data_IF_918052898823
#
_entry.id   IF_918052898823
#
_cell.length_a   1.000
_cell.length_b   1.000
_cell.length_c   1.000
_cell.angle_alpha   90.00
_cell.angle_beta   90.00
_cell.angle_gamma   90.00
#
_symmetry.space_group_name_H-M   'P 1'
#
loop_
_entity.id
_entity.type
_entity.pdbx_description
1 polymer ?
#
# COMPACT_ATOMS: atom_id res chain seq x y z
N UNK A 1 -15.54 -14.42 -28.75
CA UNK A 1 -14.43 -13.88 -28.06
C UNK A 1 -13.39 -12.52 -28.19
N UNK A 2 -13.34 -12.21 -29.63
CA UNK A 2 -12.78 -11.06 -29.52
C UNK A 2 -12.79 -9.93 -28.01
N UNK A 3 -14.32 -9.83 -28.07
CA UNK A 3 -14.61 -8.79 -27.25
C UNK A 3 -14.45 -8.71 -26.02
N UNK A 4 -14.36 -10.28 -25.68
CA UNK A 4 -13.90 -10.39 -24.37
C UNK A 4 -12.59 -10.07 -24.01
N UNK A 5 -11.77 -10.90 -24.84
CA UNK A 5 -10.24 -10.34 -25.17
C UNK A 5 -9.65 -8.62 -24.90
N UNK A 6 -10.39 -7.72 -25.67
CA UNK A 6 -10.69 -6.69 -25.62
C UNK A 6 -10.96 -5.84 -24.31
N UNK A 7 -11.64 -6.29 -23.09
CA UNK A 7 -12.19 -5.74 -21.95
C UNK A 7 -11.40 -5.93 -21.59
N UNK A 8 -10.75 -7.44 -21.18
CA UNK A 8 -9.25 -7.76 -20.69
C UNK A 8 -8.44 -6.95 -20.67
N UNK A 9 -8.12 -7.01 -21.69
CA UNK A 9 -7.12 -6.00 -21.98
C UNK A 9 -6.94 -4.68 -21.90
N UNK A 10 -7.93 -4.05 -22.02
CA UNK A 10 -8.29 -2.95 -21.50
C UNK A 10 -8.27 -2.42 -20.06
N UNK A 11 -9.25 -3.39 -19.25
CA UNK A 11 -9.18 -3.25 -17.66
C UNK A 11 -7.67 -3.62 -17.48
N UNK A 12 -6.97 -4.83 -17.46
CA UNK A 12 -5.70 -5.29 -17.42
C UNK A 12 -4.62 -3.84 -17.54
N UNK A 13 -4.57 -3.18 -18.54
CA UNK A 13 -4.17 -2.32 -18.67
C UNK A 13 -4.37 -1.33 -17.78
N UNK A 14 -5.07 -0.26 -17.41
CA UNK A 14 -6.29 -0.05 -16.44
C UNK A 14 -5.32 -0.04 -14.70
N UNK A 15 -5.47 -1.79 -14.67
CA UNK A 15 -5.03 -2.36 -13.23
C UNK A 15 -3.83 -1.94 -13.11
N UNK A 16 -3.24 -2.21 -14.01
CA UNK A 16 -1.82 -1.99 -14.18
C UNK A 16 -1.01 -0.47 -13.70
N UNK A 17 -1.32 0.59 -14.83
CA UNK A 17 -1.43 2.05 -14.48
C UNK A 17 -1.54 2.36 -13.07
N UNK A 18 -2.98 1.82 -12.73
CA UNK A 18 -3.57 2.47 -11.44
C UNK A 18 -2.15 1.74 -10.37
N UNK A 19 -2.10 0.41 -10.60
CA UNK A 19 -0.88 -0.05 -9.50
C UNK A 19 0.34 0.71 -9.04
N UNK A 20 0.73 0.94 -10.68
CA UNK A 20 2.20 1.92 -10.53
C UNK A 20 2.16 3.10 -9.82
N UNK A 21 0.54 3.44 -10.10
CA UNK A 21 0.24 5.09 -9.59
C UNK A 21 0.53 4.38 -8.03
N UNK A 22 -0.37 3.76 -7.18
CA UNK A 22 0.11 2.99 -6.28
C UNK A 22 1.14 3.19 -5.64
N UNK A 23 2.05 2.00 -5.95
CA UNK A 23 3.49 1.49 -5.63
C UNK A 23 4.29 2.93 -5.37
N UNK A 24 4.28 4.07 -6.91
CA UNK A 24 4.95 5.12 -6.61
C UNK A 24 4.35 6.36 -5.42
N UNK A 25 2.72 6.05 -4.67
CA UNK A 25 2.55 6.80 -4.26
C UNK A 25 2.99 5.93 -2.08
N UNK A 26 3.03 4.79 -2.64
CA UNK A 26 3.57 3.88 -1.16
C UNK A 26 5.30 4.49 -1.34
N UNK A 27 5.86 4.40 -2.04
CA UNK A 27 7.05 4.73 -1.95
C UNK A 27 7.63 6.10 -1.65
N UNK A 28 6.67 7.15 -1.85
CA UNK A 28 6.62 8.64 -1.21
C UNK A 28 6.09 8.52 -0.02
N UNK A 29 5.34 7.57 1.29
CA UNK A 29 4.62 7.46 1.90
C UNK A 29 5.90 6.94 2.73
N UNK A 30 6.52 5.65 2.21
CA UNK A 30 7.66 5.19 3.22
C UNK A 30 8.82 6.00 3.46
N UNK A 31 8.94 7.01 2.39
CA UNK A 31 10.12 8.31 3.24
C UNK A 31 9.60 8.88 3.98
N UNK A 32 8.06 9.08 4.09
CA UNK A 32 7.53 9.89 5.67
C UNK A 32 7.60 8.89 6.93
N UNK A 33 7.46 8.11 6.55
CA UNK A 33 7.03 6.53 7.53
C UNK A 33 8.65 6.95 8.30
N UNK A 34 9.64 6.56 7.51
CA UNK A 34 10.99 6.22 7.55
C UNK A 34 11.26 7.89 8.85
N UNK A 35 11.22 9.31 8.53
CA UNK A 35 11.36 10.16 8.84
C UNK A 35 10.53 10.13 10.27
N UNK A 36 9.12 10.30 10.48
CA UNK A 36 8.47 9.60 11.70
C UNK A 36 9.02 8.61 12.94
N UNK A 37 9.62 7.29 12.32
CA UNK A 37 10.16 7.14 13.11
C UNK A 37 11.63 7.07 13.83
N UNK A 38 11.77 8.16 12.81
CA UNK A 38 13.60 8.89 13.23
C UNK A 38 13.31 9.83 14.29
N UNK A 39 12.31 10.75 14.20
CA UNK A 39 12.00 11.43 15.15
C UNK A 39 11.44 11.22 16.33
N UNK A 40 10.81 10.11 16.01
CA UNK A 40 10.08 9.28 17.84
C UNK A 40 11.67 9.00 18.11
N UNK A 41 12.29 8.19 17.31
CA UNK A 41 13.65 7.74 18.36
C UNK A 41 14.44 8.90 18.60
N UNK A 42 13.97 10.04 18.33
CA UNK A 42 15.32 11.22 18.53
C UNK A 42 14.19 11.59 19.59
N UNK A 43 12.99 11.63 20.08
CA UNK A 43 12.28 11.94 20.85
C UNK A 43 12.51 10.87 22.23
N UNK A 44 12.67 10.13 22.06
CA UNK A 44 13.01 8.84 23.08
C UNK A 44 14.37 9.10 23.93
N UNK A 45 15.06 9.66 23.06
CA UNK A 45 16.54 10.07 23.16
C UNK A 45 16.48 11.13 23.85
N UNK A 46 15.98 12.21 23.58
CA UNK A 46 15.89 13.42 24.31
C UNK A 46 15.21 13.25 25.31
N UNK A 47 14.59 12.64 25.90
CA UNK A 47 13.88 11.92 27.47
C UNK A 47 14.94 11.61 27.87
N UNK A 48 16.24 11.15 28.02
CA UNK A 48 17.71 10.85 28.58
C UNK A 48 17.43 11.15 30.21
N UNK A 49 16.99 10.95 30.82
CA UNK A 49 16.92 11.06 32.76
C UNK A 49 18.22 12.07 32.94
N UNK A 50 19.46 11.43 32.29
CA UNK A 50 20.55 11.99 32.61
C UNK A 50 20.63 13.29 32.02
N UNK A 51 20.18 14.27 31.27
CA UNK A 51 20.02 15.25 30.59
C UNK A 51 20.33 16.68 31.68
N UNK A 52 19.77 16.45 32.57
CA UNK A 52 20.11 17.11 33.89
C UNK A 52 21.40 17.65 34.27
N UNK A 53 22.22 16.59 34.47
CA UNK A 53 23.59 16.52 34.11
C UNK A 53 24.48 16.96 33.15
N UNK A 54 24.25 17.59 32.37
CA UNK A 54 24.54 18.04 30.91
C UNK A 54 25.02 20.28 31.23
N UNK A 55 26.18 20.17 30.73
CA UNK A 55 26.57 21.89 30.54
C UNK A 55 25.79 22.24 30.04
N UNK A 56 24.73 22.16 28.94
CA UNK A 56 23.33 22.85 28.39
C UNK A 56 22.48 23.00 29.03
N UNK A 57 21.79 22.26 30.13
CA UNK A 57 20.97 22.28 31.66
C UNK A 57 20.97 23.58 32.22
N UNK A 58 22.57 23.24 32.69
CA UNK A 58 22.93 24.99 33.25
C UNK A 58 22.96 25.72 32.58
N UNK A 59 22.76 26.11 31.33
CA UNK A 59 22.83 27.47 30.73
C UNK A 59 21.24 27.55 29.69
N UNK A 60 20.76 26.91 29.95
CA UNK A 60 19.04 26.54 28.95
C UNK A 60 18.49 26.24 29.84
N UNK A 61 17.98 25.75 31.20
CA UNK A 61 17.05 24.61 31.76
C UNK A 61 15.82 24.60 31.20
N UNK A 62 15.16 25.47 29.72
CA UNK A 62 14.52 25.13 29.11
C UNK A 62 14.56 24.42 28.06
N UNK A 63 16.33 24.28 27.28
CA UNK A 63 16.45 23.64 26.20
C UNK A 63 16.12 22.04 25.56
N UNK A 64 15.58 21.25 26.64
CA UNK A 64 15.15 20.17 26.42
C UNK A 64 13.55 20.04 25.85
N UNK A 65 12.75 20.94 26.91
CA UNK A 65 11.57 20.89 26.80
C UNK A 65 11.19 21.66 24.92
N UNK A 66 11.91 22.58 25.21
CA UNK A 66 11.87 23.39 23.53
C UNK A 66 12.40 22.41 22.69
N UNK A 67 13.45 21.76 22.89
CA UNK A 67 13.64 20.65 21.67
C UNK A 67 12.14 19.41 21.58
N UNK A 68 11.83 18.72 22.98
CA UNK A 68 11.37 17.76 22.46
C UNK A 68 9.76 18.79 21.70
N UNK A 69 9.61 20.07 21.89
CA UNK A 69 8.30 20.12 21.25
C UNK A 69 8.42 20.83 19.75
N UNK A 70 9.92 21.19 19.61
CA UNK A 70 10.58 20.83 18.58
C UNK A 70 10.30 19.43 17.16
N UNK A 71 10.35 18.32 18.27
CA UNK A 71 10.42 17.60 16.98
C UNK A 71 9.14 16.74 17.39
N UNK A 72 8.03 17.22 18.72
CA UNK A 72 7.15 16.87 18.26
C UNK A 72 5.54 17.09 17.44
N UNK A 73 6.38 18.40 16.83
CA UNK A 73 5.95 19.15 15.51
C UNK A 73 6.79 18.82 14.81
N UNK A 74 7.49 18.19 13.92
CA UNK A 74 8.19 16.86 12.91
C UNK A 74 7.45 16.48 13.25
N UNK A 75 7.13 15.34 14.12
CA UNK A 75 6.34 14.13 13.71
C UNK A 75 5.01 14.29 13.74
N UNK A 76 3.97 15.35 14.09
CA UNK A 76 2.53 16.02 13.82
C UNK A 76 2.71 16.28 12.53
N UNK A 77 3.78 16.67 11.65
CA UNK A 77 4.04 17.07 10.20
C UNK A 77 4.21 16.01 9.63
N UNK A 78 4.83 15.07 9.78
CA UNK A 78 4.73 13.86 9.24
C UNK A 78 3.58 12.73 9.27
N UNK A 79 3.15 12.64 10.21
CA UNK A 79 1.96 12.24 10.71
C UNK A 79 0.76 12.93 9.13
N UNK A 80 0.87 13.63 9.40
CA UNK A 80 -0.35 14.55 8.43
C UNK A 80 -0.03 14.62 7.03
N UNK A 81 1.82 14.47 6.54
CA UNK A 81 1.71 14.17 5.51
C UNK A 81 1.33 12.71 5.09
N UNK A 82 1.78 11.14 6.12
CA UNK A 82 1.16 10.54 5.36
C UNK A 82 -0.40 10.07 5.53
N UNK A 83 -1.37 10.92 6.50
CA UNK A 83 -2.64 10.76 6.43
C UNK A 83 -2.88 11.18 4.75
N UNK A 84 -2.24 12.71 4.35
CA UNK A 84 -2.70 12.34 2.87
C UNK A 84 -2.40 11.69 1.76
N UNK A 85 -1.42 11.08 2.22
CA UNK A 85 -0.72 9.67 1.17
C UNK A 85 -1.88 8.93 1.27
N UNK A 86 -2.29 8.63 2.48
CA UNK A 86 -3.25 7.39 2.76
C UNK A 86 -4.39 8.06 1.92
N UNK A 87 -5.13 9.10 2.29
CA UNK A 87 -6.09 9.52 1.49
C UNK A 87 -5.94 9.42 -0.38
N UNK A 88 -4.88 9.89 -0.96
CA UNK A 88 -4.69 9.27 -2.05
C UNK A 88 -4.48 8.04 -3.06
N UNK A 89 -4.15 7.62 -1.95
CA UNK A 89 -4.17 5.44 -2.30
C UNK A 89 -5.26 5.04 -1.87
N UNK A 90 -6.25 5.77 -0.99
CA UNK A 90 -7.49 5.14 -1.03
C UNK A 90 -8.19 5.40 -2.35
N UNK A 91 -8.41 6.67 -2.78
CA UNK A 91 -8.82 7.23 -4.06
C UNK A 91 -8.18 6.01 -5.41
N UNK A 92 -6.95 5.18 -5.52
CA UNK A 92 -6.40 5.03 -6.45
C UNK A 92 -6.93 3.14 -6.00
N UNK A 93 -7.09 2.93 -4.67
CA UNK A 93 -7.54 1.79 -4.08
C UNK A 93 -9.29 1.15 -4.27
N UNK A 94 -9.67 2.68 -4.71
CA UNK A 94 -11.24 2.68 -5.31
C UNK A 94 -11.31 2.40 -6.83
N UNK A 95 -10.33 3.30 -7.34
CA UNK A 95 -10.20 2.83 -8.75
C UNK A 95 -9.87 0.83 -9.36
N UNK A 96 -8.43 0.70 -8.49
CA UNK A 96 -7.83 -0.74 -8.61
C UNK A 96 -9.72 -1.94 -8.20
N UNK A 97 -9.76 -1.49 -7.05
CA UNK A 97 -11.23 -2.53 -6.78
C UNK A 97 -11.94 -2.14 -8.36
N UNK A 98 -12.87 -1.22 -8.27
CA UNK A 98 -13.61 -1.22 -9.38
C UNK A 98 -13.52 -1.64 -10.92
N UNK A 99 -12.25 -1.81 -11.25
CA UNK A 99 -11.33 -2.33 -12.69
C UNK A 99 -11.51 -3.88 -12.26
N UNK A 100 -11.36 -4.61 -10.82
CA UNK A 100 -11.20 -5.96 -10.95
C UNK A 100 -12.30 -6.61 -10.84
N UNK A 101 -13.50 -5.64 -10.36
CA UNK A 101 -14.94 -5.92 -10.50
C UNK A 101 -15.53 -5.81 -12.03
N UNK A 102 -14.87 -4.88 -12.90
CA UNK A 102 -15.01 -4.75 -14.07
C UNK A 102 -14.88 -6.18 -14.54
N UNK A 103 -13.22 -6.69 -14.63
CA UNK A 103 -12.65 -7.83 -15.36
C UNK A 103 -13.42 -9.08 -14.70
N UNK A 104 -13.70 -9.34 -13.21
CA UNK A 104 -14.75 -10.39 -13.27
C UNK A 104 -16.08 -10.23 -13.97
N UNK A 105 -16.78 -9.47 -14.01
CA UNK A 105 -17.87 -9.22 -14.35
C UNK A 105 -17.83 -9.45 -16.01
N UNK A 106 -16.56 -9.25 -16.75
CA UNK A 106 -16.36 -9.58 -18.06
C UNK A 106 -15.97 -10.97 -18.47
N UNK A 107 -15.57 -11.42 -17.51
CA UNK A 107 -15.29 -13.11 -17.70
C UNK A 107 -16.71 -13.89 -16.87
N UNK A 108 -17.62 -13.47 -15.99
CA UNK A 108 -18.89 -14.04 -15.92
C UNK A 108 -19.81 -13.43 -17.06
N UNK A 109 -19.58 -12.51 -17.88
CA UNK A 109 -20.63 -12.19 -18.52
C UNK A 109 -20.16 -13.21 -19.81
N UNK A 110 -18.84 -13.28 -20.35
CA UNK A 110 -18.53 -13.85 -21.14
C UNK A 110 -18.58 -15.33 -21.15
N UNK A 111 -18.90 -16.14 -19.58
CA UNK A 111 -19.22 -17.40 -19.57
C UNK A 111 -21.27 -17.85 -19.89
N UNK A 112 -21.77 -16.69 -19.84
CA UNK A 112 -23.13 -16.78 -20.54
C UNK A 112 -23.44 -16.07 -21.95
N UNK A 113 -22.32 -16.16 -22.51
CA UNK A 113 -22.26 -15.72 -23.82
C UNK A 113 -21.40 -16.83 -24.66
N UNK A 114 -21.66 -17.73 -24.91
CA UNK A 114 -21.07 -18.98 -26.08
C UNK A 114 -19.51 -19.37 -25.34
N UNK A 115 -19.20 -19.34 -24.23
CA UNK A 115 -18.12 -20.17 -23.84
C UNK A 115 -18.61 -21.38 -23.46
N UNK A 116 -17.32 -22.48 -24.03
CA UNK A 116 -17.42 -23.86 -23.57
C UNK A 116 -16.82 -24.15 -22.65
N UNK A 117 -17.59 -25.54 -21.68
CA UNK A 117 -16.90 -25.87 -20.81
C UNK A 117 -15.48 -25.99 -20.71
N UNK A 118 -14.73 -26.81 -21.75
CA UNK A 118 -13.38 -26.42 -22.24
C UNK A 118 -12.66 -25.12 -21.71
N UNK A 119 -12.94 -23.92 -22.71
CA UNK A 119 -12.59 -22.93 -22.25
C UNK A 119 -12.29 -22.28 -20.95
N UNK A 120 -13.89 -22.87 -20.28
CA UNK A 120 -13.80 -22.40 -18.46
C UNK A 120 -12.84 -23.38 -18.00
N UNK A 121 -12.27 -24.63 -18.07
CA UNK A 121 -12.07 -25.75 -17.50
C UNK A 121 -9.98 -26.48 -17.98
N UNK A 122 -9.83 -26.23 -19.39
CA UNK A 122 -8.63 -27.05 -19.80
C UNK A 122 -7.75 -25.46 -19.75
N UNK A 123 -6.50 -25.79 -19.38
CA UNK A 123 -5.09 -25.04 -19.39
C UNK A 123 -4.50 -25.42 -21.06
N UNK A 124 -3.85 -24.60 -21.31
CA UNK A 124 -3.33 -25.19 -22.82
C UNK A 124 -1.77 -24.89 -22.38
N UNK A 125 -0.49 -25.20 -23.52
CA UNK A 125 0.90 -24.59 -23.02
C UNK A 125 0.94 -23.16 -23.53
N UNK A 126 0.00 -22.62 -23.65
CA UNK A 126 0.20 -21.27 -24.20
C UNK A 126 -1.07 -19.94 -22.91
N UNK A 127 -1.73 -20.68 -22.18
CA UNK A 127 -2.61 -20.03 -21.99
C UNK A 127 -3.13 -20.33 -20.81
N UNK A 128 -3.68 -19.85 -19.47
CA UNK A 128 -4.36 -20.15 -18.29
C UNK A 128 -6.07 -19.88 -18.52
N UNK A 129 -6.71 -21.14 -17.92
CA UNK A 129 -7.89 -21.01 -18.25
C UNK A 129 -8.93 -20.16 -17.97
N UNK A 130 -10.17 -20.06 -17.93
CA UNK A 130 -10.91 -18.94 -17.46
C UNK A 130 -11.09 -18.57 -15.78
N UNK A 131 -10.89 -20.45 -15.22
CA UNK A 131 -11.09 -20.36 -14.00
C UNK A 131 -9.90 -19.65 -13.10
N UNK A 132 -8.42 -20.63 -13.62
CA UNK A 132 -7.81 -19.96 -13.29
C UNK A 132 -7.28 -18.25 -13.23
N UNK A 133 -7.77 -17.89 -14.17
CA UNK A 133 -7.77 -16.35 -14.59
C UNK A 133 -8.88 -15.49 -13.33
N UNK A 134 -10.13 -16.10 -13.51
CA UNK A 134 -11.09 -15.36 -12.03
C UNK A 134 -10.44 -15.53 -10.57
N UNK A 135 -9.40 -16.94 -10.46
CA UNK A 135 -8.90 -17.23 -9.56
C UNK A 135 -8.00 -15.98 -9.08
N UNK A 136 -6.45 -16.01 -10.12
CA UNK A 136 -5.69 -15.15 -9.91
C UNK A 136 -6.09 -13.66 -9.74
N UNK A 137 -7.08 -13.38 -10.20
CA UNK A 137 -7.99 -12.01 -10.02
C UNK A 137 -8.43 -11.54 -8.46
N UNK A 138 -8.75 -12.60 -8.23
CA UNK A 138 -9.71 -12.63 -6.50
C UNK A 138 -8.57 -12.49 -5.46
N UNK A 139 -7.28 -13.68 -5.77
CA UNK A 139 -6.22 -13.67 -4.99
C UNK A 139 -5.59 -12.04 -5.05
N UNK A 140 -5.38 -11.42 -6.30
CA UNK A 140 -4.54 -10.34 -6.33
C UNK A 140 -5.36 -9.09 -5.39
N UNK A 141 -6.88 -9.35 -5.48
CA UNK A 141 -7.70 -7.95 -5.03
C UNK A 141 -7.88 -7.97 -3.69
N UNK A 142 -7.47 -9.54 -3.00
CA UNK A 142 -7.38 -10.00 -1.39
C UNK A 142 -6.01 -9.41 -1.05
N UNK A 143 -5.02 -9.47 -1.96
CA UNK A 143 -3.79 -9.13 -1.44
C UNK A 143 -3.52 -7.54 -1.23
N UNK A 144 -3.80 -7.13 -2.39
CA UNK A 144 -4.08 -5.65 -2.65
C UNK A 144 -4.83 -5.35 -1.46
N UNK A 145 -5.73 -5.69 -0.96
CA UNK A 145 -7.10 -4.76 0.22
C UNK A 145 -6.36 -5.52 1.13
N UNK A 146 -5.63 -6.22 1.73
CA UNK A 146 -4.87 -6.66 3.02
C UNK A 146 -3.72 -5.17 2.79
N UNK A 147 -2.89 -5.26 2.06
CA UNK A 147 -1.76 -4.61 2.33
C UNK A 147 -1.92 -2.96 1.94
N UNK A 148 -3.54 -2.41 1.89
CA UNK A 148 -4.24 -1.20 1.88
C UNK A 148 -4.22 -1.44 3.10
N UNK A 149 -5.52 -1.93 4.07
CA UNK A 149 -5.65 -1.83 5.19
C UNK A 149 -4.53 -2.07 6.27
N UNK A 150 -3.72 -2.84 5.85
CA UNK A 150 -2.24 -2.89 6.73
C UNK A 150 -1.89 -1.48 7.05
N UNK A 151 -1.77 -0.64 6.35
CA UNK A 151 -0.91 0.93 6.07
C UNK A 151 -1.85 1.75 6.76
N UNK A 152 -3.19 1.75 6.35
CA UNK A 152 -4.39 2.67 6.91
C UNK A 152 -4.03 2.12 8.73
N UNK A 153 -4.25 0.80 9.08
CA UNK A 153 -3.95 1.04 10.12
C UNK A 153 -2.85 1.11 10.94
N UNK A 154 -1.60 1.02 10.31
CA UNK A 154 -0.18 1.13 11.58
C UNK A 154 -0.52 2.78 11.82
N UNK A 155 -1.05 3.54 10.97
CA UNK A 155 -0.52 5.11 11.03
C UNK A 155 -1.60 5.31 12.18
N UNK A 156 -2.85 5.13 12.51
CA UNK A 156 -3.81 5.13 13.20
C UNK A 156 -3.09 4.70 14.65
N UNK A 157 -2.33 3.63 15.11
CA UNK A 157 -1.79 3.50 16.05
C UNK A 157 -0.47 3.87 16.70
N UNK A 158 -0.19 4.78 15.67
CA UNK A 158 1.23 5.19 15.94
C UNK A 158 1.08 6.62 16.96
N UNK A 159 1.56 6.58 18.58
CA UNK A 159 1.57 7.31 19.24
C UNK A 159 3.05 7.91 19.49
N UNK A 160 3.16 8.90 20.24
CA UNK A 160 4.65 9.68 20.81
C UNK A 160 5.29 8.75 21.90
N UNK A 161 4.63 8.08 22.11
CA UNK A 161 5.56 7.01 23.15
C UNK A 161 5.56 5.39 22.33
N UNK A 162 4.54 5.39 21.60
CA UNK A 162 4.64 3.82 20.19
C UNK A 162 6.02 3.73 20.22
N UNK A 163 6.10 2.00 20.01
CA UNK A 163 7.30 1.83 19.54
C UNK A 163 6.52 1.00 17.43
N UNK A 164 7.28 1.77 17.01
CA UNK A 164 7.40 1.55 15.43
C UNK A 164 8.27 0.89 15.07
N UNK A 165 9.01 -0.34 15.80
CA UNK A 165 9.96 -1.24 15.05
C UNK A 165 8.56 -1.94 14.04
N UNK A 166 9.43 -2.19 12.66
CA UNK A 166 8.76 -2.80 11.71
C UNK A 166 7.77 -1.82 11.02
N UNK A 167 7.38 -0.76 11.35
CA UNK A 167 6.39 0.30 10.38
C UNK A 167 6.84 0.30 9.36
N UNK A 168 7.74 0.79 9.06
CA UNK A 168 8.53 1.06 7.16
C UNK A 168 8.16 -0.29 6.44
N UNK A 169 8.47 -1.60 7.36
CA UNK A 169 8.23 -3.28 6.54
C UNK A 169 6.76 -2.93 6.15
N UNK A 170 5.80 -2.83 6.82
CA UNK A 170 4.40 -2.71 5.96
C UNK A 170 4.19 -1.55 4.68
N UNK A 171 5.35 -0.28 4.83
CA UNK A 171 5.75 0.49 3.45
C UNK A 171 5.97 0.15 2.34
N UNK A 172 6.08 -1.53 1.91
CA UNK A 172 6.92 -1.57 0.77
C UNK A 172 6.04 -1.64 -0.09
N UNK A 173 6.29 -1.41 -1.21
CA UNK A 173 5.49 -1.25 -2.78
C UNK A 173 6.38 -2.92 -3.37
N UNK A 174 6.60 -4.14 -2.98
CA UNK A 174 7.42 -5.12 -3.24
C UNK A 174 6.53 -5.66 -3.29
N UNK A 175 5.16 -6.32 -2.91
CA UNK A 175 4.51 -7.10 -2.43
C UNK A 175 3.38 -7.23 -2.89
N UNK A 176 2.47 -5.59 -3.54
CA UNK A 176 1.61 -5.17 -4.64
C UNK A 176 2.62 -5.60 -5.76
N UNK A 177 4.09 -5.06 -6.24
CA UNK A 177 4.64 -5.17 -7.28
C UNK A 177 4.55 -6.49 -8.24
N UNK A 178 4.73 -7.48 -6.52
CA UNK A 178 5.25 -8.58 -7.32
C UNK A 178 3.39 -9.31 -7.50
N UNK A 179 2.49 -9.33 -6.18
CA UNK A 179 1.40 -9.37 -6.73
C UNK A 179 0.78 -9.31 -8.43
N UNK A 180 0.79 -7.89 -8.71
CA UNK A 180 0.42 -7.31 -9.94
C UNK A 180 1.39 -8.42 -11.36
N UNK A 181 2.83 -8.93 -10.81
CA UNK A 181 3.49 -9.27 -11.85
C UNK A 181 2.77 -10.63 -12.30
N UNK A 182 2.17 -11.18 -11.01
CA UNK A 182 1.93 -12.66 -11.16
C UNK A 182 0.24 -12.27 -11.64
N UNK A 183 -0.53 -11.53 -11.92
CA UNK A 183 -1.87 -10.93 -12.10
C UNK A 183 -1.24 -11.09 -14.00
N UNK A 184 -0.25 -9.91 -14.16
CA UNK A 184 -0.33 -9.97 -15.63
C UNK A 184 0.19 -10.83 -16.27
N UNK A 185 1.00 -11.99 -15.85
CA UNK A 185 1.49 -12.97 -16.10
C UNK A 185 0.04 -13.87 -16.59
N UNK A 186 -0.67 -14.49 -15.45
CA UNK A 186 -1.52 -15.16 -15.74
C UNK A 186 -2.92 -14.87 -16.90
N UNK A 187 -3.02 -13.21 -16.59
CA UNK A 187 -3.99 -12.84 -17.48
C UNK A 187 -3.73 -12.27 -18.76
N UNK A 188 -2.21 -12.61 -19.63
CA UNK A 188 -1.75 -12.31 -20.55
C UNK A 188 -1.99 -13.42 -21.57
#
# INVERSE_FOLDING_TARGET
>A
MEKLHSDITKGLKSVTEDCKNYCTTVDKGLSHVKLLAAHLTTLKKVRDPNIEETYLHEIDPDAEIKLQNCIRMEILFEKSAIQKILNDLEKINHSITKQCDNLFNSYRGGVQGNITLTDISETDEMSCSIAEKMEALEKFKRTFANNHNVRKFTIDFCTFDGDLENITGYWKSSDISFALKELTWILS
#
